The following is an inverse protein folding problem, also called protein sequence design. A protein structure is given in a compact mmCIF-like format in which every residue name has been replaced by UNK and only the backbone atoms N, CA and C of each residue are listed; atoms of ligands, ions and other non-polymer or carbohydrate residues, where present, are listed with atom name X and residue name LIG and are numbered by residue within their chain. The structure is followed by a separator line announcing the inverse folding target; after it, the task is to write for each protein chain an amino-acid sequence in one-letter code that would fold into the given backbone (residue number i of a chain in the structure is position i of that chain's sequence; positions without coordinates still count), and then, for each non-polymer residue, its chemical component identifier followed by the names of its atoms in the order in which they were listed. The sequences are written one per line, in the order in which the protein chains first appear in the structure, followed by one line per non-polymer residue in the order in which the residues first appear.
data_IF_789262939057
#
_entry.id   IF_789262939057
#
_cell.length_a   1.000
_cell.length_b   1.000
_cell.length_c   1.000
_cell.angle_alpha   90.00
_cell.angle_beta   90.00
_cell.angle_gamma   90.00
#
_symmetry.space_group_name_H-M   'P 1'
#
loop_
_entity.id
_entity.type
_entity.pdbx_description
1 polymer ?
#
# COMPACT_ATOMS: atom_id res chain seq x y z
N UNK A 1 -8.72 -18.65 7.97
CA UNK A 1 -9.26 -17.45 8.17
C UNK A 1 -8.55 -16.31 9.00
N UNK A 2 -7.90 -16.64 10.06
CA UNK A 2 -6.88 -15.87 10.97
C UNK A 2 -5.96 -15.21 9.95
N UNK A 3 -5.31 -15.64 8.79
CA UNK A 3 -4.17 -14.69 7.82
C UNK A 3 -4.34 -13.83 7.53
N UNK A 4 -5.42 -13.71 6.85
CA UNK A 4 -5.74 -12.38 6.34
C UNK A 4 -6.56 -11.59 7.00
N UNK A 5 -6.92 -11.85 8.30
CA UNK A 5 -7.52 -10.99 8.92
C UNK A 5 -6.12 -10.18 9.75
N UNK A 6 -5.22 -10.57 9.67
CA UNK A 6 -3.68 -9.93 10.27
C UNK A 6 -3.77 -9.06 9.14
N UNK A 7 -3.66 -9.40 7.84
CA UNK A 7 -3.36 -8.58 7.19
C UNK A 7 -4.25 -7.21 6.73
N UNK A 8 -5.33 -7.46 6.87
CA UNK A 8 -6.20 -6.22 7.18
C UNK A 8 -5.82 -5.05 8.19
N UNK A 9 -5.58 -5.80 9.47
CA UNK A 9 -5.31 -5.56 10.55
C UNK A 9 -4.14 -4.81 10.21
N UNK A 10 -2.54 -5.44 10.09
CA UNK A 10 -1.80 -4.49 9.08
C UNK A 10 -2.09 -3.31 8.13
N UNK A 11 -2.95 -3.50 7.11
CA UNK A 11 -3.16 -2.33 6.63
C UNK A 11 -3.94 -1.31 7.07
N UNK A 12 -4.44 -1.46 7.95
CA UNK A 12 -5.57 -0.48 8.88
C UNK A 12 -4.36 0.27 9.66
N UNK A 13 -3.07 -0.45 9.93
CA UNK A 13 -2.54 0.30 10.64
C UNK A 13 -1.50 0.81 9.81
N UNK A 14 -0.78 0.54 8.94
CA UNK A 14 0.06 1.09 8.38
C UNK A 14 -0.27 2.28 7.16
N UNK A 15 -1.58 1.65 6.46
CA UNK A 15 -2.20 2.45 5.52
C UNK A 15 -2.85 3.40 6.08
N UNK A 16 -3.62 3.58 7.28
CA UNK A 16 -4.20 4.22 8.16
C UNK A 16 -3.31 5.28 8.13
N UNK A 17 -2.42 5.33 8.93
CA UNK A 17 -1.38 5.93 9.28
C UNK A 17 -0.51 6.79 8.17
N UNK A 18 -0.27 6.42 6.94
CA UNK A 18 -0.03 6.54 5.72
C UNK A 18 -0.43 7.88 5.05
N UNK A 19 -2.02 7.31 4.87
CA UNK A 19 -3.21 7.92 4.71
C UNK A 19 -3.60 9.27 5.51
N UNK A 20 -3.28 9.37 6.78
CA UNK A 20 -3.97 10.13 7.47
C UNK A 20 -2.89 10.96 7.36
N UNK A 21 -1.32 10.70 7.73
CA UNK A 21 0.06 11.59 7.72
C UNK A 21 -0.17 12.44 6.13
N UNK A 22 -0.33 11.46 4.91
CA UNK A 22 -0.30 12.43 4.31
C UNK A 22 -1.42 13.43 3.43
N UNK A 23 -2.63 13.15 4.17
CA UNK A 23 -4.13 14.06 4.00
C UNK A 23 -3.90 15.47 4.93
N UNK A 24 -3.42 14.79 5.83
CA UNK A 24 -3.36 16.20 7.15
C UNK A 24 -2.02 16.56 7.50
N UNK A 25 -1.38 15.90 7.11
CA UNK A 25 0.53 16.44 7.38
C UNK A 25 1.34 15.95 6.27
N UNK A 26 1.05 16.64 5.08
CA UNK A 26 2.11 16.18 3.73
C UNK A 26 3.45 16.49 3.67
N UNK A 27 3.68 17.30 4.69
CA UNK A 27 5.36 17.56 5.41
C UNK A 27 6.03 16.36 6.02
N UNK A 28 5.71 15.50 6.93
CA UNK A 28 5.74 15.10 7.47
C UNK A 28 5.71 13.46 7.09
N UNK A 29 4.79 12.98 6.15
CA UNK A 29 4.82 12.17 5.41
C UNK A 29 5.85 12.42 3.89
N UNK A 30 6.12 13.26 3.60
CA UNK A 30 7.48 13.40 2.70
C UNK A 30 8.69 12.87 3.05
N UNK A 31 8.38 13.25 4.51
CA UNK A 31 10.05 12.80 5.24
C UNK A 31 10.23 11.71 5.56
N UNK A 32 8.91 10.98 6.03
CA UNK A 32 9.04 9.79 6.75
C UNK A 32 8.68 8.87 6.04
N UNK A 33 7.82 8.86 5.00
CA UNK A 33 7.70 7.68 4.07
C UNK A 33 7.56 7.92 2.31
N UNK A 34 8.29 8.65 1.80
CA UNK A 34 8.38 9.46 0.71
C UNK A 34 10.01 9.83 0.45
N UNK A 35 10.99 9.89 1.72
CA UNK A 35 12.42 10.02 1.77
C UNK A 35 12.47 11.81 0.93
N UNK A 36 11.38 12.60 1.05
CA UNK A 36 11.22 13.58 -0.06
C UNK A 36 11.81 13.24 -1.24
N UNK A 37 10.91 12.12 -1.78
CA UNK A 37 11.53 11.71 -2.98
C UNK A 37 10.36 12.79 -4.17
N UNK A 38 9.45 13.22 -3.69
CA UNK A 38 8.29 13.76 -4.18
C UNK A 38 8.42 15.56 -4.49
N UNK A 39 7.98 16.08 -4.73
CA UNK A 39 8.02 17.35 -4.33
C UNK A 39 6.86 18.11 -4.46
N UNK A 40 5.62 17.67 -4.42
CA UNK A 40 3.98 18.69 -4.48
C UNK A 40 3.43 17.51 -3.30
N UNK A 41 3.54 18.73 -2.50
CA UNK A 41 1.93 18.42 -1.31
C UNK A 41 0.64 17.80 -1.54
N UNK A 42 0.23 18.18 -2.97
CA UNK A 42 -0.91 17.73 -3.81
C UNK A 42 -0.77 16.01 -3.95
N UNK A 43 0.56 15.90 -4.59
CA UNK A 43 0.39 14.29 -4.94
C UNK A 43 0.71 13.65 -4.07
N UNK A 44 1.18 13.97 -2.54
CA UNK A 44 1.51 13.11 -1.40
C UNK A 44 -0.20 13.24 -1.39
N UNK A 45 -0.75 14.01 -0.86
CA UNK A 45 -2.24 14.10 -0.79
C UNK A 45 -3.13 13.56 -1.38
N UNK A 46 -3.27 13.37 -2.63
CA UNK A 46 -3.51 12.26 -3.69
C UNK A 46 -3.22 11.00 -3.29
N UNK A 47 -2.06 10.70 -3.25
CA UNK A 47 -1.39 9.26 -2.95
C UNK A 47 -2.71 8.79 -1.24
N UNK A 48 -1.88 9.78 -0.61
CA UNK A 48 -2.76 9.53 0.60
C UNK A 48 -4.29 9.12 0.83
N UNK A 49 -4.95 9.74 -0.42
CA UNK A 49 -6.67 9.36 -0.68
C UNK A 49 -6.43 7.92 -0.62
N UNK A 50 -5.54 7.39 -1.85
CA UNK A 50 -5.55 5.64 -2.35
C UNK A 50 -5.22 5.23 -0.66
N UNK A 51 -4.30 4.95 0.24
CA UNK A 51 -4.21 4.40 1.21
C UNK A 51 -4.86 4.34 2.38
N UNK A 52 -5.74 5.71 2.07
CA UNK A 52 -6.41 5.81 3.34
C UNK A 52 -8.21 4.88 2.81
N UNK A 53 -8.50 5.09 1.57
CA UNK A 53 -9.29 4.25 1.14
C UNK A 53 -9.07 2.71 1.29
N UNK A 54 -7.98 2.52 1.14
CA UNK A 54 -7.57 1.01 1.23
C UNK A 54 -7.75 0.23 2.85
N UNK A 55 -6.93 1.39 3.67
CA UNK A 55 -7.28 1.27 5.17
C UNK A 55 -8.69 1.34 5.42
N UNK A 56 -9.49 1.78 5.32
CA UNK A 56 -11.23 2.09 5.32
C UNK A 56 -11.95 0.70 4.81
N UNK A 57 -11.85 0.09 3.56
CA UNK A 57 -12.02 -0.96 3.35
C UNK A 57 -11.43 -2.45 4.08
N UNK A 58 -10.10 -2.13 4.16
CA UNK A 58 -9.45 -3.32 5.12
C UNK A 58 -10.34 -3.64 6.64
N UNK A 59 -10.99 -1.94 7.21
CA UNK A 59 -11.58 -2.14 8.10
C UNK A 59 -13.08 -3.26 8.17
N UNK A 60 -13.75 -3.15 6.93
CA UNK A 60 -14.61 -4.31 6.35
C UNK A 60 -14.38 -5.00 6.26
N UNK A 61 -12.83 -5.17 5.94
CA UNK A 61 -12.26 -6.89 5.69
C UNK A 61 -12.57 -7.42 7.09
N UNK A 62 -12.42 -6.90 8.45
CA UNK A 62 -12.03 -7.68 9.45
C UNK A 62 -13.53 -8.23 9.73
N UNK A 63 -14.69 -8.00 9.27
CA UNK A 63 -15.93 -8.20 9.30
C UNK A 63 -16.38 -9.32 8.49
N UNK A 64 -15.67 -8.84 7.18
CA UNK A 64 -16.20 -10.21 6.00
C UNK A 64 -15.21 -10.29 4.78
N UNK A 65 -13.98 -11.44 5.56
CA UNK A 65 -12.94 -11.09 4.69
C UNK A 65 -12.67 -11.62 3.79
N UNK A 66 -13.50 -12.43 2.85
CA UNK A 66 -13.70 -12.96 1.37
C UNK A 66 -14.03 -12.09 0.52
N UNK A 67 -15.25 -11.21 1.09
CA UNK A 67 -16.06 -10.68 0.08
C UNK A 67 -14.93 -9.40 -0.12
N UNK A 68 -14.14 -8.77 1.11
CA UNK A 68 -13.29 -7.59 0.75
C UNK A 68 -12.20 -7.91 0.49
N UNK A 69 -11.74 -8.84 0.37
CA UNK A 69 -10.69 -9.82 -0.23
C UNK A 69 -9.76 -8.63 -1.97
N UNK A 70 -10.71 -8.45 -2.11
CA UNK A 70 -10.31 -7.92 -3.35
C UNK A 70 -9.48 -6.47 -3.50
N UNK A 71 -9.55 -6.01 -2.25
CA UNK A 71 -8.69 -4.61 -1.71
C UNK A 71 -6.73 -5.23 -1.77
N UNK A 72 -7.00 -6.51 -1.32
CA UNK A 72 -5.72 -7.60 -1.31
C UNK A 72 -5.00 -7.10 -2.54
N UNK A 73 -5.84 -7.75 -3.64
CA UNK A 73 -5.70 -7.53 -5.40
C UNK A 73 -5.06 -6.30 -5.40
N UNK A 74 -5.77 -5.19 -5.12
CA UNK A 74 -5.84 -4.01 -5.55
C UNK A 74 -4.55 -3.98 -4.96
N UNK A 75 -3.74 -3.65 -3.88
CA UNK A 75 -2.46 -3.60 -3.30
C UNK A 75 -1.58 -4.34 -3.99
N UNK A 76 -1.36 -5.46 -4.36
CA UNK A 76 -1.00 -6.48 -4.88
C UNK A 76 -0.46 -5.57 -6.45
N UNK A 77 -1.36 -5.57 -7.36
CA UNK A 77 -1.12 -4.80 -8.34
C UNK A 77 -0.77 -3.78 -8.18
N UNK A 78 -1.17 -2.64 -7.65
CA UNK A 78 -0.83 -1.28 -7.43
C UNK A 78 0.78 -1.39 -6.93
N UNK A 79 1.37 -1.91 -5.66
CA UNK A 79 2.11 -2.27 -5.69
C UNK A 79 3.32 -2.56 -6.35
N UNK A 80 3.24 -3.50 -7.50
CA UNK A 80 3.87 -4.42 -8.14
C UNK A 80 4.04 -3.30 -9.34
N UNK A 81 2.99 -2.55 -9.83
CA UNK A 81 3.12 -1.62 -10.66
C UNK A 81 4.32 -0.51 -10.06
N UNK A 82 3.75 -0.13 -9.28
CA UNK A 82 4.69 0.97 -8.64
C UNK A 82 6.55 0.67 -8.48
N UNK A 83 6.58 -0.94 -8.56
CA UNK A 83 8.05 -1.12 -8.12
C UNK A 83 8.82 -1.36 -9.24
N UNK A 84 7.88 -1.93 -10.75
CA UNK A 84 8.26 -2.41 -11.77
C UNK A 84 8.03 -0.76 -12.87
N UNK A 85 7.36 0.17 -12.57
CA UNK A 85 7.67 1.42 -13.07
C UNK A 85 8.45 2.17 -12.63
N UNK A 86 8.44 2.33 -11.34
CA UNK A 86 8.90 3.79 -11.10
C UNK A 86 10.44 3.16 -10.13
N UNK A 87 10.33 2.24 -9.10
CA UNK A 87 11.62 1.93 -8.87
C UNK A 87 12.80 1.56 -9.35
N UNK A 88 12.39 0.56 -10.32
CA UNK A 88 13.30 -0.36 -10.89
C UNK A 88 14.04 0.54 -11.97
N UNK A 89 13.00 1.68 -12.78
CA UNK A 89 13.85 2.34 -13.67
C UNK A 89 14.87 3.07 -12.62
N UNK A 90 14.09 3.66 -11.79
CA UNK A 90 15.15 5.22 -10.88
C UNK A 90 16.42 4.61 -10.19
N UNK A 91 15.91 3.29 -9.10
CA UNK A 91 17.45 2.24 -9.21
C UNK A 91 18.20 2.23 -10.49
N UNK A 92 18.08 1.69 -11.79
CA UNK A 92 18.81 1.39 -12.37
C UNK A 92 19.37 2.56 -13.29
N UNK A 93 18.79 4.00 -12.69
CA UNK A 93 18.95 5.34 -13.68
C UNK A 93 19.85 5.80 -12.25
N UNK A 94 20.42 5.34 -10.88
CA UNK A 94 20.80 6.13 -9.82
C UNK A 94 19.85 7.59 -9.69
N UNK A 95 18.77 7.20 -9.67
CA UNK A 95 17.72 8.87 -9.10
C UNK A 95 17.28 8.39 -8.42
N UNK A 96 16.67 9.54 -7.51
CA UNK A 96 16.14 9.25 -6.37
C UNK A 96 15.07 8.91 -6.34
N UNK A 97 14.54 8.00 -5.37
CA UNK A 97 12.91 7.00 -4.99
C UNK A 97 13.27 7.18 -3.50
N UNK A 98 11.49 6.63 -3.12
CA UNK A 98 11.08 6.45 -1.53
C UNK A 98 11.70 4.48 -1.33
N UNK A 99 13.27 4.34 -1.23
CA UNK A 99 13.82 3.62 -1.12
C UNK A 99 13.25 2.24 0.14
N UNK A 100 12.76 3.01 1.29
CA UNK A 100 12.11 2.51 2.12
C UNK A 100 10.77 1.52 1.83
N UNK A 101 10.11 2.73 0.87
CA UNK A 101 8.89 2.38 0.52
C UNK A 101 8.44 1.04 -0.61
N UNK A 102 10.09 1.40 -1.16
CA UNK A 102 10.25 0.25 -2.13
C UNK A 102 9.98 -1.05 -1.51
N UNK A 103 11.14 -0.96 -0.58
CA UNK A 103 11.61 -2.60 0.24
C UNK A 103 9.89 -2.73 1.01
N UNK A 104 9.62 -2.23 1.41
CA UNK A 104 7.94 -2.17 2.28
C UNK A 104 6.97 -2.69 0.87
N UNK A 105 7.39 -2.33 -0.31
CA UNK A 105 6.32 -2.98 -1.27
C UNK A 105 7.06 -4.21 -1.60
N UNK A 106 8.15 -4.46 -1.73
CA UNK A 106 8.35 -5.68 -2.12
C UNK A 106 7.97 -6.90 -0.95
N UNK A 107 8.17 -6.70 0.17
CA UNK A 107 7.90 -7.69 1.32
C UNK A 107 6.70 -7.97 0.89
N UNK A 108 5.67 -6.77 0.64
CA UNK A 108 3.86 -6.91 0.70
C UNK A 108 3.12 -7.51 -0.43
N UNK A 109 4.06 -7.39 -1.88
CA UNK A 109 4.02 -8.27 -3.33
C UNK A 109 4.73 -9.62 -3.13
N UNK A 110 5.18 -9.59 -2.46
CA UNK A 110 5.90 -11.56 -1.67
C UNK A 110 4.98 -12.05 -1.17
N UNK A 111 4.35 -10.99 -0.18
CA UNK A 111 3.60 -12.21 0.79
C UNK A 111 1.99 -12.22 0.54
N UNK A 112 1.48 -11.42 -0.19
CA UNK A 112 0.02 -11.26 -0.48
C UNK A 112 -0.40 -12.08 -1.61
N UNK A 113 0.45 -12.88 -2.17
CA UNK A 113 -0.40 -14.04 -3.32
C UNK A 113 -0.94 -15.09 -2.25
N UNK A 114 -0.09 -15.32 -1.27
CA UNK A 114 -0.55 -16.77 -0.10
C UNK A 114 -1.44 -16.42 0.70
N UNK A 115 -1.82 -15.18 0.79
CA UNK A 115 -2.98 -14.68 1.85
C UNK A 115 -4.15 -14.48 0.53
N UNK A 116 -4.39 -14.05 0.11
CA UNK A 116 -5.41 -13.61 -1.02
C UNK A 116 -6.06 -15.08 -1.51
N UNK A 117 -7.30 -14.99 -0.71
CA UNK A 117 -8.36 -16.55 -1.29
C UNK A 117 -8.33 -16.76 -2.77
N UNK A 118 -7.58 -16.95 -3.80
CA UNK A 118 -8.01 -17.39 -5.45
C UNK A 118 -8.86 -18.19 -5.19
N UNK A 119 -8.78 -19.56 -4.91
CA UNK A 119 -10.03 -20.47 -5.09
C UNK A 119 -11.47 -20.19 -4.05
N UNK A 120 -11.21 -18.85 -3.56
CA UNK A 120 -12.74 -18.95 -2.85
C UNK A 120 -13.14 -17.29 -4.12
N UNK A 121 -12.96 -17.11 -5.43
CA UNK A 121 -13.17 -16.11 -6.13
C UNK A 121 -13.73 -16.91 -7.81
N UNK A 122 -13.35 -18.29 -7.55
CA UNK A 122 -13.17 -19.01 -9.03
C UNK A 122 -14.43 -19.68 -8.78
N UNK A 123 -14.55 -20.12 -7.58
CA UNK A 123 -16.07 -20.93 -7.04
C UNK A 123 -17.15 -20.01 -7.55
#
# INVERSE_FOLDING_TARGET
MTGIKIIYLANIVVAGYIGITSLFFPRISAATVFQNAYPSAEFIRLIGCLWLAIALISVLGLWRPLSFSPVLLLQLIYKGIWLLVVALPAIKNNQVYPSGMAVFFLVWVLVLPFVIPWAAWVK
#
